data_IF_268523607317
#
_entry.id   IF_268523607317
#
_cell.length_a   1.000
_cell.length_b   1.000
_cell.length_c   1.000
_cell.angle_alpha   90.00
_cell.angle_beta   90.00
_cell.angle_gamma   90.00
#
_symmetry.space_group_name_H-M   'P 1'
#
loop_
_entity.id
_entity.type
_entity.pdbx_description
1 polymer ?
#
# COMPACT_ATOMS: atom_id res chain seq x y z
N UNK A 1 54.56 -21.71 -13.04
CA UNK A 1 53.97 -22.01 -11.55
C UNK A 1 52.84 -21.06 -11.61
N UNK A 2 51.23 -21.75 -12.45
CA UNK A 2 50.20 -21.35 -12.35
C UNK A 2 50.17 -21.59 -11.25
N UNK A 3 49.17 -20.41 -10.98
CA UNK A 3 47.24 -20.93 -10.75
C UNK A 3 46.74 -19.73 -9.84
N UNK A 4 46.12 -19.15 -10.60
CA UNK A 4 45.24 -17.93 -10.14
C UNK A 4 43.69 -18.54 -9.48
N UNK A 5 43.52 -18.22 -8.19
CA UNK A 5 42.03 -19.22 -7.53
C UNK A 5 41.20 -17.73 -7.43
N UNK A 6 40.55 -17.33 -8.52
CA UNK A 6 39.51 -16.76 -8.30
C UNK A 6 37.95 -18.00 -7.68
N UNK A 7 38.11 -17.11 -6.29
CA UNK A 7 36.66 -18.16 -5.69
C UNK A 7 35.50 -17.36 -5.47
N UNK A 8 34.29 -16.96 -6.32
CA UNK A 8 33.49 -15.87 -6.84
C UNK A 8 32.79 -16.76 -5.48
N UNK A 9 31.61 -15.96 -4.59
CA UNK A 9 30.41 -16.34 -4.18
C UNK A 9 29.30 -17.25 -4.55
N UNK A 10 29.01 -17.82 -3.85
CA UNK A 10 27.70 -18.50 -4.27
C UNK A 10 27.27 -19.01 -2.38
N UNK A 11 26.12 -17.87 -1.75
CA UNK A 11 25.52 -18.10 -1.09
C UNK A 11 23.90 -18.58 -1.47
N UNK A 12 23.75 -19.77 -1.23
CA UNK A 12 22.78 -20.69 -1.54
C UNK A 12 22.03 -20.42 -0.68
N UNK A 13 20.80 -19.41 -0.69
CA UNK A 13 20.14 -19.24 0.27
C UNK A 13 18.62 -19.45 -0.32
N UNK A 14 18.75 -21.17 -0.76
CA UNK A 14 17.21 -21.76 -0.92
C UNK A 14 16.25 -21.84 0.44
N UNK A 15 15.10 -20.39 0.36
CA UNK A 15 14.07 -20.76 0.89
C UNK A 15 12.55 -20.92 0.16
N UNK A 16 12.67 -21.87 -0.58
CA UNK A 16 11.51 -22.00 -0.55
C UNK A 16 9.85 -22.23 0.32
N UNK A 17 8.95 -20.89 0.12
CA UNK A 17 7.89 -21.58 0.94
C UNK A 17 7.25 -21.21 0.00
N UNK A 18 6.33 -21.94 -1.26
CA UNK A 18 5.66 -21.47 -2.32
C UNK A 18 4.49 -21.41 -2.04
N UNK A 19 3.84 -20.57 -1.35
CA UNK A 19 2.82 -19.39 -1.44
C UNK A 19 2.66 -18.30 -2.35
N UNK A 20 3.52 -18.42 -3.63
CA UNK A 20 3.45 -16.85 -4.54
C UNK A 20 3.48 -15.59 -3.77
N UNK A 21 5.18 -15.62 -2.86
CA UNK A 21 5.52 -14.14 -2.33
C UNK A 21 5.09 -13.19 -3.25
N UNK A 22 4.45 -12.53 -3.16
CA UNK A 22 4.28 -11.06 -3.97
C UNK A 22 5.44 -10.06 -3.87
N UNK A 23 6.07 -9.53 -4.75
CA UNK A 23 6.84 -8.94 -4.70
C UNK A 23 6.19 -7.66 -3.84
N UNK A 24 7.01 -6.79 -3.02
CA UNK A 24 6.54 -5.61 -2.49
C UNK A 24 6.17 -4.94 -3.35
N UNK A 25 6.49 -4.51 -4.79
CA UNK A 25 5.71 -3.47 -6.09
C UNK A 25 4.69 -4.08 -6.23
N UNK A 26 4.47 -5.57 -6.42
CA UNK A 26 3.15 -6.17 -6.53
C UNK A 26 1.99 -5.71 -5.61
N UNK A 27 2.49 -6.07 -4.31
CA UNK A 27 1.61 -5.67 -3.34
C UNK A 27 1.11 -4.25 -3.02
N UNK A 28 2.49 -3.61 -2.82
CA UNK A 28 2.06 -1.85 -3.18
C UNK A 28 0.27 -1.39 -4.47
N UNK A 29 1.18 -2.53 -5.77
CA UNK A 29 0.28 -1.46 -6.59
C UNK A 29 -1.27 -2.39 -6.48
N UNK A 30 -1.37 -3.72 -5.94
CA UNK A 30 -2.74 -4.43 -5.42
C UNK A 30 -3.34 -3.63 -4.46
N UNK A 31 -2.08 -3.22 -3.33
CA UNK A 31 -2.87 -2.16 -2.27
C UNK A 31 -3.73 -1.15 -2.85
N UNK A 32 -2.79 -0.30 -3.84
CA UNK A 32 -3.72 0.87 -4.47
C UNK A 32 -4.78 0.37 -4.82
N UNK A 33 -5.31 -0.11 -5.79
CA UNK A 33 -6.18 -1.12 -6.43
C UNK A 33 -7.09 -1.07 -5.50
N UNK A 34 -7.04 -1.94 -4.16
CA UNK A 34 -8.11 -2.13 -2.95
C UNK A 34 -8.49 -0.71 -2.23
N UNK A 35 -7.74 0.30 -1.99
CA UNK A 35 -7.78 1.34 -1.95
C UNK A 35 -8.89 2.44 -2.71
N UNK A 36 -8.41 2.27 -4.03
CA UNK A 36 -9.34 3.14 -5.17
C UNK A 36 -10.69 2.34 -5.20
N UNK A 37 -11.01 0.94 -5.14
CA UNK A 37 -12.24 0.24 -4.96
C UNK A 37 -12.84 0.77 -3.88
N UNK A 38 -12.58 0.68 -2.59
CA UNK A 38 -12.31 1.16 -1.55
C UNK A 38 -13.51 2.45 -1.67
N UNK A 39 -12.69 3.60 -2.28
CA UNK A 39 -13.18 4.60 -2.68
C UNK A 39 -14.78 4.87 -2.97
N UNK A 40 -14.10 4.15 -4.49
CA UNK A 40 -16.02 4.10 -5.52
C UNK A 40 -16.88 3.40 -4.52
N UNK A 41 -16.90 2.30 -3.80
CA UNK A 41 -17.46 1.09 -3.04
C UNK A 41 -18.74 1.90 -1.88
N UNK A 42 -17.35 3.11 -1.39
CA UNK A 42 -18.11 3.67 -0.20
C UNK A 42 -18.86 4.90 -0.65
N UNK A 43 -18.73 5.76 -1.94
CA UNK A 43 -20.09 6.52 -2.60
C UNK A 43 -21.16 6.10 -3.20
N UNK A 44 -21.09 4.78 -3.02
CA UNK A 44 -22.70 3.70 -3.70
C UNK A 44 -23.38 3.22 -2.66
N UNK A 45 -24.91 3.84 -3.45
CA UNK A 45 -25.96 3.76 -2.59
C UNK A 45 -26.32 1.69 -1.45
N UNK A 46 -25.83 2.20 -0.35
CA UNK A 46 -26.27 1.33 0.47
C UNK A 46 -27.40 0.60 0.55
N UNK A 47 -27.67 -0.29 0.04
CA UNK A 47 -28.69 -1.49 0.02
C UNK A 47 -28.12 -2.49 0.94
N UNK A 48 -28.25 -2.42 2.33
CA UNK A 48 -28.03 -3.99 3.16
C UNK A 48 -26.77 -4.87 3.23
N UNK A 49 -25.90 -4.64 2.31
CA UNK A 49 -24.63 -5.53 2.53
C UNK A 49 -23.87 -5.31 3.25
N UNK A 50 -22.41 -5.96 2.91
CA UNK A 50 -21.33 -6.01 3.78
C UNK A 50 -20.54 -4.71 3.60
N UNK A 51 -20.12 -3.56 4.48
CA UNK A 51 -19.73 -2.70 4.44
C UNK A 51 -18.52 -2.65 3.13
N UNK A 52 -17.99 -2.13 2.51
CA UNK A 52 -17.05 -1.82 1.57
C UNK A 52 -15.73 -1.21 1.95
N UNK A 53 -15.51 -1.17 3.31
CA UNK A 53 -14.57 -0.64 4.09
C UNK A 53 -13.85 -1.86 4.85
N UNK A 54 -14.61 -3.05 5.24
CA UNK A 54 -14.81 -3.68 6.21
C UNK A 54 -14.30 -5.19 5.16
N UNK A 55 -14.94 -4.71 3.77
CA UNK A 55 -14.38 -5.67 2.55
C UNK A 55 -12.94 -5.47 1.89
N UNK A 56 -12.40 -3.95 1.99
CA UNK A 56 -10.98 -3.47 1.86
C UNK A 56 -10.25 -4.12 2.50
N UNK A 57 -10.26 -3.54 4.38
CA UNK A 57 -9.75 -4.21 5.33
C UNK A 57 -9.40 -5.75 4.92
N UNK A 58 -10.11 -6.66 4.84
CA UNK A 58 -10.18 -8.24 4.75
C UNK A 58 -8.88 -8.50 3.30
N UNK A 59 -9.43 -7.95 2.21
CA UNK A 59 -8.43 -7.80 1.10
C UNK A 59 -7.13 -7.42 1.33
N UNK A 60 -6.71 -6.03 2.07
CA UNK A 60 -5.49 -5.85 2.53
C UNK A 60 -4.80 -6.46 3.56
N UNK A 61 -5.59 -7.69 4.36
CA UNK A 61 -5.19 -8.69 5.49
C UNK A 61 -4.47 -9.66 4.36
N UNK A 62 -5.25 -10.45 3.75
CA UNK A 62 -5.39 -10.92 2.18
C UNK A 62 -3.90 -11.18 1.63
N UNK A 63 -3.49 -10.07 1.10
CA UNK A 63 -2.43 -9.71 0.47
C UNK A 63 -1.21 -9.16 1.37
N UNK A 64 -0.77 -9.36 2.70
CA UNK A 64 -0.35 -8.92 3.74
C UNK A 64 0.36 -7.71 3.34
N UNK A 65 -0.59 -6.51 2.74
CA UNK A 65 -0.14 -5.31 2.66
C UNK A 65 -1.01 -4.37 4.35
N UNK A 66 -1.57 -5.09 5.50
CA UNK A 66 -1.45 -4.90 6.46
C UNK A 66 -1.27 -6.12 7.50
N UNK A 67 -0.87 -5.95 8.60
CA UNK A 67 -0.92 -7.32 9.32
C UNK A 67 -1.24 -6.65 11.03
N UNK A 68 -1.72 -7.87 11.87
CA UNK A 68 -2.61 -7.67 12.86
C UNK A 68 -0.91 -7.92 13.64
N UNK A 69 -0.41 -7.38 14.69
CA UNK A 69 0.90 -7.74 15.68
C UNK A 69 0.48 -7.61 17.12
N UNK A 70 0.83 -8.87 18.01
CA UNK A 70 0.34 -9.02 19.44
C UNK A 70 1.46 -7.97 20.09
N UNK A 71 1.24 -7.23 21.03
CA UNK A 71 2.46 -6.70 21.81
C UNK A 71 2.36 -7.19 22.84
N UNK A 72 3.26 -8.31 23.20
CA UNK A 72 3.06 -9.11 24.48
C UNK A 72 3.63 -8.18 25.75
N UNK A 73 4.24 -7.01 25.58
CA UNK A 73 4.33 -6.13 26.67
C UNK A 73 3.06 -5.67 27.20
N UNK A 74 2.28 -4.91 26.31
CA UNK A 74 1.46 -3.82 26.39
C UNK A 74 -0.42 -4.71 26.43
N UNK A 75 0.15 -6.19 26.36
CA UNK A 75 -1.32 -7.15 26.11
C UNK A 75 -2.16 -6.13 25.35
N UNK A 76 -1.82 -5.68 24.27
CA UNK A 76 -2.54 -4.95 23.08
C UNK A 76 -2.22 -5.56 21.70
N UNK A 77 -3.33 -4.94 20.70
CA UNK A 77 -3.13 -5.55 19.35
C UNK A 77 -2.68 -4.31 18.75
N UNK A 78 -1.30 -4.23 17.91
CA UNK A 78 -1.07 -3.43 16.63
C UNK A 78 -1.53 -3.75 15.58
N UNK A 79 -1.92 -2.48 15.10
CA UNK A 79 -2.13 -2.79 13.37
C UNK A 79 -1.04 -2.09 12.62
N UNK A 80 0.29 -3.02 12.29
CA UNK A 80 1.31 -2.43 11.38
C UNK A 80 0.66 -2.13 9.39
N UNK A 81 0.49 -1.10 9.39
CA UNK A 81 0.34 -0.73 7.79
C UNK A 81 1.35 0.21 6.69
N UNK A 82 2.70 -0.37 7.27
CA UNK A 82 3.45 0.21 6.88
C UNK A 82 3.98 -0.56 5.59
N UNK A 83 3.46 -1.78 5.03
CA UNK A 83 3.44 -1.94 3.51
C UNK A 83 2.33 -1.62 2.87
N UNK A 84 1.30 -0.72 3.58
CA UNK A 84 0.13 -0.39 2.90
C UNK A 84 0.53 0.85 2.42
N UNK A 85 1.38 1.99 2.79
CA UNK A 85 1.74 2.87 2.54
C UNK A 85 2.50 3.40 1.01
N UNK A 86 2.91 2.10 0.66
CA UNK A 86 3.71 2.61 -0.92
C UNK A 86 2.61 2.53 -1.35
N UNK A 87 1.45 1.82 -1.76
CA UNK A 87 -0.04 1.79 -1.93
C UNK A 87 0.04 3.03 -2.24
N UNK A 88 -0.68 3.38 -1.60
CA UNK A 88 -1.20 4.66 -1.15
C UNK A 88 -0.41 6.18 -1.65
N UNK A 89 1.10 6.14 -1.40
CA UNK A 89 1.38 7.10 -1.71
C UNK A 89 1.89 6.93 -3.33
N UNK A 90 1.50 5.67 -4.32
CA UNK A 90 1.28 5.12 -5.38
C UNK A 90 0.02 6.33 -6.32
N UNK A 91 -0.98 5.87 -5.78
CA UNK A 91 -2.73 6.78 -5.98
C UNK A 91 -2.69 7.72 -5.70
N UNK A 92 -2.02 8.55 -4.49
CA UNK A 92 -1.73 9.78 -4.35
C UNK A 92 -0.95 10.45 -5.22
N UNK A 93 0.23 10.29 -5.51
CA UNK A 93 1.20 10.91 -6.69
C UNK A 93 0.44 10.93 -7.51
N UNK A 94 -0.44 9.66 -7.99
CA UNK A 94 -0.70 9.38 -9.70
C UNK A 94 -1.98 10.77 -9.39
N UNK A 95 -2.82 11.03 -8.96
CA UNK A 95 -3.78 11.47 -8.59
C UNK A 95 -3.56 13.34 -8.79
N UNK A 96 -2.53 13.68 -7.43
CA UNK A 96 -1.60 14.89 -7.71
C UNK A 96 -1.05 15.45 -9.05
N UNK A 97 -0.48 14.43 -9.65
CA UNK A 97 0.08 14.50 -10.95
C UNK A 97 -1.06 14.73 -12.30
N UNK A 98 -2.55 13.71 -11.84
CA UNK A 98 -3.96 14.24 -12.91
C UNK A 98 -3.85 15.65 -12.83
N UNK A 99 -4.09 16.03 -11.65
CA UNK A 99 -4.78 17.08 -11.28
C UNK A 99 -4.13 18.18 -11.50
N UNK A 100 -2.68 18.12 -11.15
CA UNK A 100 -1.74 19.33 -11.53
C UNK A 100 -1.91 19.89 -12.96
N UNK A 101 -1.69 18.42 -14.13
CA UNK A 101 -1.88 19.23 -15.42
C UNK A 101 -2.98 19.00 -16.05
N UNK A 102 -4.34 18.60 -15.35
CA UNK A 102 -5.51 19.15 -16.17
C UNK A 102 -5.51 20.90 -15.65
N UNK A 103 -4.96 21.00 -14.27
CA UNK A 103 -5.46 22.39 -14.03
C UNK A 103 -4.34 23.31 -14.16
N UNK A 104 -3.43 22.81 -14.80
CA UNK A 104 -1.74 23.51 -15.43
C UNK A 104 -1.53 24.40 -14.27
N UNK A 105 -1.23 23.39 -13.18
CA UNK A 105 -0.86 24.25 -11.84
C UNK A 105 0.35 23.25 -11.51
N UNK A 106 1.39 23.86 -10.50
CA UNK A 106 2.55 22.60 -9.97
C UNK A 106 1.40 21.83 -9.38
N UNK A 107 2.24 20.50 -8.77
CA UNK A 107 1.92 19.15 -7.93
C UNK A 107 1.77 20.15 -6.39
N UNK A 108 2.93 20.76 -6.09
CA UNK A 108 2.88 21.69 -4.75
C UNK A 108 1.24 22.64 -4.59
N UNK A 109 0.92 23.08 -5.60
CA UNK A 109 -0.45 23.58 -5.47
C UNK A 109 -1.28 22.84 -5.12
N UNK A 110 -1.54 21.77 -6.20
CA UNK A 110 -2.31 21.00 -5.60
C UNK A 110 -2.62 20.09 -3.90
N UNK A 111 -1.45 19.53 -3.84
CA UNK A 111 -1.15 19.06 -2.42
C UNK A 111 -1.42 20.21 -1.24
N UNK A 112 -0.90 21.62 -1.61
CA UNK A 112 -1.41 22.65 -0.30
C UNK A 112 -2.67 22.86 -0.46
N UNK A 113 -3.71 22.94 -1.75
CA UNK A 113 -4.85 22.72 -1.79
C UNK A 113 -5.94 21.60 -1.30
N UNK A 114 -5.67 20.46 -1.70
CA UNK A 114 -6.13 19.24 -0.69
C UNK A 114 -5.75 19.54 0.82
N UNK A 115 -4.78 19.65 1.36
CA UNK A 115 -4.44 19.74 2.47
C UNK A 115 -5.56 21.34 3.20
N UNK A 116 -5.54 21.78 2.70
CA UNK A 116 -6.87 23.52 3.02
C UNK A 116 -8.21 22.57 3.23
N UNK A 117 -8.69 21.95 1.84
CA UNK A 117 -9.68 21.30 2.09
C UNK A 117 -10.00 20.38 2.98
N UNK A 118 -9.29 19.29 3.48
CA UNK A 118 -9.13 18.69 4.31
C UNK A 118 -9.11 19.10 6.05
N UNK A 119 -8.40 20.29 6.22
CA UNK A 119 -8.74 21.33 7.14
C UNK A 119 -9.88 21.96 7.57
N UNK A 120 -10.41 21.76 6.44
CA UNK A 120 -11.83 22.69 6.21
C UNK A 120 -12.92 21.52 6.67
N UNK A 121 -13.02 20.11 6.37
CA UNK A 121 -13.77 18.78 6.58
C UNK A 121 -13.82 18.36 7.68
N UNK A 122 -12.65 18.49 8.46
CA UNK A 122 -12.19 18.03 9.83
C UNK A 122 -12.81 18.88 10.91
#
# INVERSE_FOLDING_TARGET
>A
MSDDHDHGHDHGHGHGHDHGDMSEDERARRAGHIILDGVTAADADRDGGVDPMELAFAQLLEIEAIELLLDEEADEIELDISPLMGGVMMVVNRLVTELAQRDGVSPEAVVMSIRAGIDESA
#
